data_IF_842153540744
#
_entry.id   IF_842153540744
#
_cell.length_a   1.000
_cell.length_b   1.000
_cell.length_c   1.000
_cell.angle_alpha   90.00
_cell.angle_beta   90.00
_cell.angle_gamma   90.00
#
_symmetry.space_group_name_H-M   'P 1'
#
loop_
_entity.id
_entity.type
_entity.pdbx_description
1 polymer ?
#
# COMPACT_ATOMS: atom_id res chain seq x y z
N UNK A 1 -25.03 27.84 12.65
CA UNK A 1 -23.99 28.72 13.02
C UNK A 1 -23.14 27.62 13.26
N UNK A 2 -23.55 26.66 14.72
CA UNK A 2 -23.02 25.65 15.39
C UNK A 2 -22.77 24.61 14.62
N UNK A 3 -23.48 24.02 13.55
CA UNK A 3 -23.72 23.01 12.64
C UNK A 3 -22.18 23.13 11.69
N UNK A 4 -21.73 24.54 11.45
CA UNK A 4 -20.89 25.14 10.76
C UNK A 4 -19.52 24.09 11.11
N UNK A 5 -19.44 25.38 12.76
CA UNK A 5 -18.48 24.17 13.54
C UNK A 5 -18.21 22.98 13.56
N UNK A 6 -19.17 22.29 13.56
CA UNK A 6 -19.17 20.83 13.70
C UNK A 6 -18.43 20.00 12.35
N UNK A 7 -18.74 20.33 11.53
CA UNK A 7 -18.85 20.43 9.67
C UNK A 7 -17.24 20.45 9.67
N UNK A 8 -16.65 21.32 10.04
CA UNK A 8 -15.51 22.06 9.91
C UNK A 8 -14.61 21.20 10.41
N UNK A 9 -14.90 20.79 12.08
CA UNK A 9 -14.21 20.09 12.79
C UNK A 9 -14.28 18.52 12.12
N UNK A 10 -14.95 18.17 11.72
CA UNK A 10 -15.16 16.78 10.93
C UNK A 10 -14.35 16.43 9.65
N UNK A 11 -14.67 17.70 8.68
CA UNK A 11 -13.95 17.82 7.06
C UNK A 11 -11.97 17.70 7.50
N UNK A 12 -11.77 18.59 9.33
CA UNK A 12 -10.03 18.59 9.37
C UNK A 12 -9.98 16.61 9.94
N UNK A 13 -10.77 16.66 10.66
CA UNK A 13 -10.54 15.07 11.02
C UNK A 13 -10.30 13.81 10.20
N UNK A 14 -11.04 13.79 8.92
CA UNK A 14 -10.96 13.24 7.76
C UNK A 14 -9.80 13.54 6.89
N UNK A 15 -9.91 14.89 6.55
CA UNK A 15 -8.91 15.21 6.13
C UNK A 15 -6.41 14.70 6.54
N UNK A 16 -7.14 14.64 7.97
CA UNK A 16 -5.79 14.26 8.75
C UNK A 16 -5.73 12.89 8.74
N UNK A 17 -7.27 12.14 8.83
CA UNK A 17 -7.13 10.28 8.66
C UNK A 17 -6.56 9.98 7.28
N UNK A 18 -7.04 10.75 6.30
CA UNK A 18 -6.33 10.52 5.33
C UNK A 18 -4.89 10.53 4.95
N UNK A 19 -4.47 11.87 5.63
CA UNK A 19 -3.08 12.13 5.23
C UNK A 19 -2.56 10.73 5.85
N UNK A 20 -2.53 10.72 7.04
CA UNK A 20 -1.96 9.88 8.09
C UNK A 20 -2.02 8.32 7.41
N UNK A 21 -3.16 7.93 6.98
CA UNK A 21 -3.20 6.73 6.14
C UNK A 21 -2.18 6.52 4.98
N UNK A 22 -2.29 7.47 4.15
CA UNK A 22 -1.11 7.67 3.05
C UNK A 22 -0.09 7.70 3.14
N UNK A 23 0.26 8.59 4.51
CA UNK A 23 2.16 8.35 4.59
C UNK A 23 2.40 7.01 5.00
N UNK A 24 1.75 6.09 5.45
CA UNK A 24 1.61 5.17 6.45
C UNK A 24 1.65 4.23 4.99
N UNK A 25 1.24 4.43 4.15
CA UNK A 25 0.97 3.49 2.69
C UNK A 25 2.21 4.11 1.77
N UNK A 26 2.78 5.09 1.79
CA UNK A 26 3.79 5.38 1.24
C UNK A 26 4.95 4.75 1.69
N UNK A 27 5.06 4.69 3.36
CA UNK A 27 5.92 3.81 4.29
C UNK A 27 6.49 2.61 4.04
N UNK A 28 5.04 2.25 4.00
CA UNK A 28 4.37 0.53 4.11
C UNK A 28 5.15 -0.41 2.60
N UNK A 29 5.56 0.66 1.83
CA UNK A 29 6.50 0.10 0.31
C UNK A 29 5.12 -0.49 -0.48
N UNK A 30 3.58 -0.73 -0.44
CA UNK A 30 2.39 -1.02 -1.24
C UNK A 30 3.15 -0.13 -2.78
N UNK A 31 3.75 0.49 -2.71
CA UNK A 31 3.81 1.17 -4.24
C UNK A 31 5.39 0.49 -4.74
N UNK A 32 6.25 -0.26 -4.13
CA UNK A 32 7.14 -0.95 -4.19
C UNK A 32 6.91 -1.78 -5.33
N UNK A 33 6.19 -2.56 -5.60
CA UNK A 33 5.33 -3.60 -6.63
C UNK A 33 5.46 -3.09 -7.78
N UNK A 34 6.65 -2.54 -8.42
CA UNK A 34 6.83 -2.48 -9.97
C UNK A 34 6.63 -3.44 -11.05
N UNK A 35 6.68 -4.60 -10.87
CA UNK A 35 6.47 -6.25 -11.17
C UNK A 35 5.53 -6.36 -11.00
N UNK A 36 4.20 -6.51 -11.75
CA UNK A 36 3.16 -6.95 -11.71
C UNK A 36 3.16 -8.60 -10.87
N UNK A 37 2.66 -9.43 -10.34
CA UNK A 37 2.51 -10.71 -9.57
C UNK A 37 2.22 -11.62 -10.46
N UNK A 38 1.73 -11.18 -11.66
CA UNK A 38 1.20 -12.34 -12.85
C UNK A 38 3.11 -12.38 -13.59
N UNK A 39 3.12 -11.05 -13.71
CA UNK A 39 4.93 -11.70 -14.68
C UNK A 39 5.96 -12.09 -14.13
N UNK A 40 5.67 -11.67 -12.59
CA UNK A 40 6.93 -12.49 -11.50
C UNK A 40 6.46 -14.03 -11.46
N UNK A 41 5.26 -14.38 -11.58
CA UNK A 41 4.65 -16.31 -11.66
C UNK A 41 5.34 -16.73 -12.75
N UNK A 42 4.77 -15.89 -14.43
CA UNK A 42 5.39 -16.79 -15.59
C UNK A 42 6.77 -16.91 -15.32
N UNK A 43 7.75 -16.36 -14.99
CA UNK A 43 9.64 -16.61 -14.87
C UNK A 43 9.66 -17.30 -13.85
N UNK A 44 8.46 -17.20 -13.05
CA UNK A 44 9.33 -18.12 -11.46
C UNK A 44 9.64 -19.28 -11.63
N UNK A 45 8.55 -19.89 -12.77
CA UNK A 45 8.61 -21.36 -13.11
C UNK A 45 9.51 -22.06 -13.78
N UNK A 46 10.36 -21.23 -13.94
CA UNK A 46 11.98 -21.54 -14.73
C UNK A 46 12.91 -21.68 -14.10
N UNK A 47 13.19 -21.87 -12.63
CA UNK A 47 13.96 -22.05 -12.25
C UNK A 47 13.68 -23.16 -11.06
N UNK A 48 13.91 -24.20 -11.53
CA UNK A 48 14.25 -25.67 -10.90
C UNK A 48 15.21 -25.30 -10.62
N UNK A 49 15.87 -25.12 -9.16
CA UNK A 49 17.13 -25.16 -8.59
C UNK A 49 17.58 -26.52 -8.68
N UNK A 50 18.40 -27.39 -9.31
CA UNK A 50 18.96 -28.18 -9.49
C UNK A 50 19.60 -28.72 -8.22
N UNK A 51 19.11 -28.26 -6.77
CA UNK A 51 20.14 -28.22 -5.60
C UNK A 51 19.37 -29.88 -4.92
N UNK A 52 19.03 -31.27 -5.84
CA UNK A 52 19.05 -32.50 -4.88
C UNK A 52 21.13 -32.14 -3.99
N UNK A 53 21.44 -31.73 -2.87
CA UNK A 53 22.23 -32.03 -2.50
C UNK A 53 22.10 -32.14 -1.00
N UNK A 54 21.60 -33.82 -0.90
CA UNK A 54 21.72 -34.51 0.53
C UNK A 54 22.06 -35.89 0.28
#
# INVERSE_FOLDING_TARGET
MEVIFMLIGFSVLIAVFFLGYFLWAVKSGQFEDRYTPSVRMLFDDGTIDDSKGK
#
